data_IF_421799566160
#
_entry.id   IF_421799566160
#
_cell.length_a   1.000
_cell.length_b   1.000
_cell.length_c   1.000
_cell.angle_alpha   90.00
_cell.angle_beta   90.00
_cell.angle_gamma   90.00
#
_symmetry.space_group_name_H-M   'P 1'
#
loop_
_entity.id
_entity.type
_entity.pdbx_description
1 polymer ?
#
# COMPACT_ATOMS: atom_id res chain seq x y z
N UNK A 1 -2.33 7.85 -19.34
CA UNK A 1 -1.32 6.84 -20.21
C UNK A 1 -0.51 5.87 -19.58
N UNK A 2 0.57 6.75 -18.76
CA UNK A 2 1.62 5.98 -18.20
C UNK A 2 0.83 5.37 -16.69
N UNK A 3 -0.09 5.38 -16.21
CA UNK A 3 -0.78 4.74 -15.38
C UNK A 3 -1.35 3.87 -15.60
N UNK A 4 -2.00 3.30 -16.57
CA UNK A 4 -3.11 2.31 -17.48
C UNK A 4 -1.61 1.32 -17.71
N UNK A 5 -0.67 1.70 -18.53
CA UNK A 5 0.36 0.48 -18.65
C UNK A 5 1.23 0.24 -17.47
N UNK A 6 1.20 0.85 -16.56
CA UNK A 6 1.57 0.30 -15.21
C UNK A 6 0.12 -0.79 -14.38
N UNK A 7 -0.86 -0.57 -14.65
CA UNK A 7 -2.05 -1.18 -14.35
C UNK A 7 -2.20 -2.56 -15.19
N UNK A 8 -1.72 -2.20 -16.21
CA UNK A 8 -1.43 -3.86 -17.49
C UNK A 8 -0.59 -4.63 -16.37
N UNK A 9 0.69 -3.92 -16.19
CA UNK A 9 1.64 -4.68 -15.54
C UNK A 9 1.69 -5.08 -14.41
N UNK A 10 0.37 -4.33 -13.36
CA UNK A 10 0.13 -5.04 -12.16
C UNK A 10 -0.79 -6.70 -12.60
N UNK A 11 -2.12 -6.03 -13.31
CA UNK A 11 -3.10 -7.23 -14.00
C UNK A 11 -2.20 -8.02 -14.17
N UNK A 12 -0.68 -8.27 -14.96
CA UNK A 12 0.04 -9.54 -15.04
C UNK A 12 0.37 -10.13 -14.49
N UNK A 13 1.07 -9.30 -13.36
CA UNK A 13 2.03 -10.45 -12.11
C UNK A 13 1.06 -10.27 -11.26
N UNK A 14 0.02 -10.31 -11.12
CA UNK A 14 -1.29 -10.82 -10.03
C UNK A 14 -1.62 -11.86 -11.04
N UNK A 15 -1.99 -11.75 -12.22
CA UNK A 15 -2.26 -13.11 -13.08
C UNK A 15 -1.57 -14.47 -13.29
N UNK A 16 -0.04 -14.05 -12.69
CA UNK A 16 0.86 -14.95 -12.28
C UNK A 16 0.71 -15.05 -11.09
N UNK A 17 0.81 -14.39 -10.14
CA UNK A 17 1.22 -14.39 -8.89
C UNK A 17 -0.51 -15.57 -8.17
N UNK A 18 -1.60 -15.00 -8.69
CA UNK A 18 -3.05 -15.37 -8.60
C UNK A 18 -3.24 -17.19 -8.68
N UNK A 19 -2.34 -18.35 -9.34
CA UNK A 19 -2.05 -19.10 -9.41
C UNK A 19 -2.01 -19.58 -8.00
N UNK A 20 -0.84 -19.05 -7.32
CA UNK A 20 -0.35 -19.26 -6.20
C UNK A 20 -0.88 -18.84 -5.04
N UNK A 21 -1.49 -17.55 -5.15
CA UNK A 21 -2.65 -16.69 -3.94
C UNK A 21 -3.75 -17.57 -3.51
N UNK A 22 -4.34 -18.14 -4.69
CA UNK A 22 -5.32 -19.19 -4.52
C UNK A 22 -5.54 -20.40 -3.53
N UNK A 23 -4.31 -20.72 -4.23
CA UNK A 23 -3.66 -21.96 -3.81
C UNK A 23 -3.91 -22.34 -2.10
N UNK A 24 -3.48 -21.06 -1.52
CA UNK A 24 -3.00 -20.55 -0.14
C UNK A 24 -4.38 -20.47 0.61
N UNK A 25 -5.17 -19.56 0.28
CA UNK A 25 -5.97 -19.13 1.18
C UNK A 25 -7.37 -18.86 0.43
N UNK A 26 -8.33 -19.41 0.10
CA UNK A 26 -9.41 -19.01 -0.56
C UNK A 26 -9.86 -18.05 -0.29
N UNK A 27 -10.20 -17.00 -0.96
CA UNK A 27 -10.73 -15.77 -0.64
C UNK A 27 -9.53 -14.81 -0.41
N UNK A 28 -8.36 -14.82 -0.74
CA UNK A 28 -7.13 -14.02 -0.07
C UNK A 28 -7.27 -12.78 -1.31
N UNK A 29 -7.90 -12.89 -2.59
CA UNK A 29 -7.99 -12.16 -3.49
C UNK A 29 -8.97 -11.16 -2.73
N UNK A 30 -9.82 -10.97 -2.12
CA UNK A 30 -10.44 -10.29 -1.38
C UNK A 30 -9.70 -9.08 -0.85
N UNK A 31 -8.67 -9.32 -0.45
CA UNK A 31 -7.61 -8.64 0.08
C UNK A 31 -6.98 -7.32 -0.94
N UNK A 32 -7.09 -7.81 -2.03
CA UNK A 32 -6.20 -7.01 -3.37
C UNK A 32 -6.37 -5.62 -3.23
N UNK A 33 -7.61 -5.76 -3.88
CA UNK A 33 -8.49 -4.27 -3.55
C UNK A 33 -8.62 -3.50 -2.74
N UNK A 34 -8.67 -3.24 -1.79
CA UNK A 34 -8.85 -2.76 -0.85
C UNK A 34 -7.66 -2.62 -0.01
N UNK A 35 -6.29 -3.01 0.02
CA UNK A 35 -4.86 -3.21 -0.24
C UNK A 35 -4.52 -1.91 -1.15
N UNK A 36 -5.04 -1.83 -2.11
CA UNK A 36 -4.45 -0.91 -2.80
C UNK A 36 -5.03 0.18 -2.69
N UNK A 37 -5.93 0.60 -2.79
CA UNK A 37 -7.03 1.50 -2.68
C UNK A 37 -6.46 2.59 -1.33
N UNK A 38 -5.95 1.83 -0.32
CA UNK A 38 -5.81 2.76 1.04
C UNK A 38 -4.32 2.62 0.62
N UNK A 39 -3.47 2.42 -0.37
CA UNK A 39 -2.32 2.20 -0.78
C UNK A 39 -2.12 4.05 -1.40
N UNK A 40 -2.82 4.05 -2.79
CA UNK A 40 -3.25 5.15 -3.36
C UNK A 40 -4.03 6.57 -2.30
N UNK A 41 -4.36 6.25 -1.43
CA UNK A 41 -5.37 7.08 -0.76
C UNK A 41 -4.44 7.69 0.11
N UNK A 42 -3.44 6.98 0.77
CA UNK A 42 -2.30 7.26 2.00
C UNK A 42 -1.20 8.17 1.05
N UNK A 43 -0.50 7.54 0.05
CA UNK A 43 0.32 8.16 -0.87
C UNK A 43 -0.15 9.66 -1.38
N UNK A 44 -1.16 9.65 -1.74
CA UNK A 44 -1.74 10.92 -2.63
C UNK A 44 -2.13 11.89 -1.24
N UNK A 45 -2.48 11.65 -0.12
CA UNK A 45 -2.78 12.58 0.39
C UNK A 45 -1.74 12.58 1.35
N UNK A 46 -0.16 12.08 1.36
CA UNK A 46 0.89 12.43 2.03
C UNK A 46 1.59 13.67 1.12
N UNK A 47 1.55 13.06 -0.73
CA UNK A 47 1.50 14.14 -1.57
C UNK A 47 0.86 15.23 -1.59
N UNK A 48 -0.12 15.66 -1.39
CA UNK A 48 -1.00 17.13 -1.45
C UNK A 48 -0.18 17.40 -0.23
N UNK A 49 -0.37 17.15 1.24
CA UNK A 49 0.26 17.47 2.02
C UNK A 49 1.40 17.94 2.09
N UNK A 50 2.32 17.69 1.33
CA UNK A 50 4.22 17.57 1.38
C UNK A 50 4.12 18.84 0.49
N UNK A 51 3.06 18.83 -0.85
CA UNK A 51 3.02 19.82 -1.62
C UNK A 51 2.87 21.47 -1.06
N UNK A 52 1.59 21.40 -0.76
CA UNK A 52 1.37 22.59 -0.45
C UNK A 52 2.24 22.64 1.27
N UNK A 53 3.41 21.98 1.99
CA UNK A 53 3.86 22.38 2.41
C UNK A 53 5.39 22.93 2.47
N UNK A 54 5.83 22.44 1.05
CA UNK A 54 6.49 22.60 0.36
C UNK A 54 6.23 23.96 -0.30
N UNK A 55 5.42 24.66 -1.25
CA UNK A 55 4.79 25.85 -1.69
C UNK A 55 5.15 27.07 -0.57
N UNK A 56 4.12 26.53 0.99
CA UNK A 56 3.93 27.21 2.21
C UNK A 56 5.30 27.53 2.71
N UNK A 57 6.75 26.72 2.09
CA UNK A 57 8.34 27.35 2.44
C UNK A 57 8.23 26.48 3.92
N UNK A 58 7.24 25.88 4.30
CA UNK A 58 6.94 24.99 6.30
C UNK A 58 7.80 23.56 5.90
N UNK A 59 8.07 23.29 4.75
CA UNK A 59 9.32 21.85 4.53
C UNK A 59 9.82 22.27 3.95
N UNK A 60 11.08 22.06 3.95
CA UNK A 60 12.39 22.34 3.23
C UNK A 60 12.61 21.14 1.62
N UNK A 61 12.76 21.26 0.26
CA UNK A 61 12.88 19.93 0.01
C UNK A 61 14.11 18.95 -0.30
N UNK A 62 14.14 18.69 1.00
CA UNK A 62 15.34 17.67 1.76
C UNK A 62 15.08 16.51 2.68
N UNK A 63 15.32 15.26 3.14
CA UNK A 63 14.76 14.17 3.39
C UNK A 63 15.47 14.57 4.79
N UNK A 64 16.39 14.78 4.93
CA UNK A 64 17.35 14.98 6.38
C UNK A 64 17.07 16.51 7.22
N UNK A 65 16.75 16.58 8.34
CA UNK A 65 16.68 17.77 9.16
C UNK A 65 15.74 18.94 8.65
N UNK A 66 15.05 18.08 8.34
CA UNK A 66 13.47 19.01 8.09
C UNK A 66 12.76 19.18 9.23
N UNK A 67 11.41 19.77 8.51
CA UNK A 67 10.76 20.81 9.46
C UNK A 67 9.51 20.03 10.85
N UNK A 68 9.22 20.35 11.67
CA UNK A 68 8.05 19.51 12.80
C UNK A 68 6.77 19.23 11.31
N UNK A 69 6.60 20.18 10.83
CA UNK A 69 5.63 19.48 10.09
C UNK A 69 5.72 18.51 8.95
N UNK A 70 7.33 18.08 8.47
CA UNK A 70 7.60 17.10 7.51
C UNK A 70 7.46 16.22 8.30
N UNK A 71 7.96 15.80 9.76
CA UNK A 71 7.82 14.77 10.61
C UNK A 71 5.79 14.57 10.79
N UNK A 72 5.04 15.25 11.58
CA UNK A 72 3.90 15.24 11.68
C UNK A 72 3.28 14.45 10.69
N UNK A 73 3.95 14.77 9.12
CA UNK A 73 2.74 13.86 8.06
C UNK A 73 3.03 12.48 7.86
N UNK A 74 4.77 12.78 7.81
CA UNK A 74 4.76 11.37 7.52
C UNK A 74 4.55 10.28 9.02
N UNK A 75 4.63 10.65 10.07
CA UNK A 75 4.50 10.19 11.22
C UNK A 75 2.80 9.75 11.16
N UNK A 76 1.57 10.76 10.58
CA UNK A 76 0.72 10.60 10.23
C UNK A 76 0.21 9.13 9.16
N UNK A 77 1.22 9.55 8.14
CA UNK A 77 1.19 8.33 6.82
C UNK A 77 1.67 6.91 7.50
N UNK A 78 2.31 6.79 8.46
CA UNK A 78 3.14 6.19 9.26
C UNK A 78 1.69 5.27 9.88
N UNK A 79 1.48 6.03 10.91
CA UNK A 79 -0.03 5.67 11.71
C UNK A 79 -1.05 4.95 11.01
N UNK A 80 -1.48 5.50 9.15
CA UNK A 80 -2.53 5.09 9.21
C UNK A 80 -2.09 4.35 7.85
N UNK A 81 -1.04 3.63 7.66
CA UNK A 81 -0.10 2.48 7.44
C UNK A 81 -0.20 1.53 8.15
N UNK A 82 -0.21 1.41 9.29
CA UNK A 82 -0.28 0.54 10.79
C UNK A 82 -1.55 0.38 11.19
N UNK A 83 -2.29 1.22 11.18
CA UNK A 83 -4.10 1.26 11.24
C UNK A 83 -4.77 0.64 10.47
N UNK A 84 -4.50 0.56 9.17
CA UNK A 84 -5.75 0.71 8.35
C UNK A 84 -5.98 -0.78 7.92
N UNK A 85 -4.66 -1.22 7.80
CA UNK A 85 -4.70 -2.51 6.94
C UNK A 85 -5.12 -3.85 7.71
N UNK A 86 -5.12 -3.52 9.38
CA UNK A 86 -5.81 -4.53 10.39
C UNK A 86 -7.09 -4.11 10.82
N UNK A 87 -7.52 -3.08 9.79
CA UNK A 87 -9.33 -3.08 9.74
C UNK A 87 -9.84 -4.15 8.10
N UNK A 88 -8.82 -3.53 7.26
CA UNK A 88 -9.29 -4.35 6.13
C UNK A 88 -8.96 -6.10 6.47
N UNK A 89 -8.16 -6.42 7.02
CA UNK A 89 -7.93 -7.74 7.15
C UNK A 89 -9.32 -8.41 7.75
N UNK A 90 -10.10 -7.96 8.80
CA UNK A 90 -10.83 -8.29 9.15
C UNK A 90 -12.23 -8.38 8.39
N UNK A 91 -11.97 -7.02 7.68
CA UNK A 91 -13.60 -6.93 7.08
C UNK A 91 -13.51 -7.83 5.86
N UNK A 92 -12.06 -7.97 4.88
CA UNK A 92 -12.19 -9.12 4.01
C UNK A 92 -12.11 -10.89 4.39
N UNK A 93 -11.82 -11.03 5.84
CA UNK A 93 -12.05 -12.14 6.36
C UNK A 93 -13.79 -11.90 6.20
N UNK A 94 -14.21 -11.20 6.58
CA UNK A 94 -15.86 -10.98 7.29
C UNK A 94 -16.63 -10.97 5.88
N UNK A 95 -16.30 -10.58 4.58
CA UNK A 95 -16.66 -10.92 3.14
C UNK A 95 -16.35 -12.42 3.14
N UNK A 96 -15.13 -12.10 2.93
CA UNK A 96 -14.93 -13.79 2.87
C UNK A 96 -15.82 -14.95 3.12
N UNK A 97 -15.96 -14.87 4.70
CA UNK A 97 -16.60 -16.16 5.42
C UNK A 97 -18.39 -15.88 4.89
N UNK A 98 -19.12 -14.95 4.27
CA UNK A 98 -20.27 -14.56 4.07
C UNK A 98 -20.16 -15.12 2.61
N UNK A 99 -19.29 -15.19 1.86
CA UNK A 99 -19.66 -15.69 0.65
C UNK A 99 -19.04 -17.15 0.62
N UNK A 100 -18.14 -17.48 1.14
CA UNK A 100 -17.77 -19.17 1.43
C UNK A 100 -17.51 -19.23 2.79
N UNK A 101 -18.47 -19.29 3.70
CA UNK A 101 -18.06 -19.83 5.15
C UNK A 101 -17.73 -21.36 5.06
N UNK A 102 -18.13 -22.23 4.30
CA UNK A 102 -17.24 -23.63 4.48
C UNK A 102 -15.79 -23.77 3.96
N UNK A 103 -15.21 -22.80 3.62
CA UNK A 103 -14.06 -22.86 3.18
C UNK A 103 -12.99 -22.30 4.45
N UNK A 104 -13.42 -21.28 5.52
CA UNK A 104 -13.29 -20.53 6.26
C UNK A 104 -12.68 -21.52 7.73
N UNK A 105 -11.95 -20.90 8.11
CA UNK A 105 -11.37 -21.97 9.63
C UNK A 105 -11.32 -20.23 10.82
N UNK A 106 -11.52 -20.66 12.04
CA UNK A 106 -11.12 -19.41 12.73
C UNK A 106 -9.79 -18.92 12.70
N UNK A 107 -8.90 -19.80 12.44
CA UNK A 107 -7.48 -19.83 12.54
C UNK A 107 -6.86 -18.58 10.95
N UNK A 108 -7.97 -18.57 9.85
CA UNK A 108 -7.91 -18.00 8.62
C UNK A 108 -7.81 -16.37 9.41
N UNK A 109 -8.83 -16.07 10.07
CA UNK A 109 -9.02 -14.53 10.57
C UNK A 109 -7.70 -13.78 11.15
N UNK A 110 -6.93 -14.41 11.76
CA UNK A 110 -5.83 -14.16 12.21
C UNK A 110 -5.04 -14.22 10.66
N UNK A 111 -4.31 -15.31 9.76
CA UNK A 111 -3.80 -15.32 8.82
C UNK A 111 -4.03 -13.64 8.07
N UNK A 112 -5.66 -13.87 7.54
CA UNK A 112 -6.15 -12.55 6.82
C UNK A 112 -5.55 -10.85 7.44
N UNK A 113 -5.37 -10.81 8.77
CA UNK A 113 -5.05 -9.88 9.39
C UNK A 113 -3.52 -9.76 9.40
N UNK A 114 -2.98 -11.00 9.88
CA UNK A 114 -1.51 -11.14 9.58
C UNK A 114 -0.47 -10.27 8.04
N UNK A 115 -1.49 -11.19 6.91
CA UNK A 115 -1.36 -10.75 5.85
C UNK A 115 -1.58 -9.56 5.45
N UNK A 116 -2.33 -9.00 5.84
CA UNK A 116 -2.64 -7.43 5.55
C UNK A 116 -2.40 -6.63 6.16
N UNK A 117 -1.44 -6.69 7.64
CA UNK A 117 -0.95 -6.10 8.23
C UNK A 117 1.10 -5.81 7.78
N UNK A 118 1.35 -7.25 7.57
CA UNK A 118 2.58 -6.92 7.33
C UNK A 118 2.83 -6.47 5.58
N UNK A 119 1.83 -7.27 4.99
CA UNK A 119 2.35 -6.58 3.33
C UNK A 119 1.70 -5.35 3.77
N UNK A 120 0.78 -4.64 4.09
CA UNK A 120 0.52 -3.49 4.77
C UNK A 120 1.81 -2.56 4.96
N UNK A 121 2.20 -2.93 5.93
CA UNK A 121 3.39 -2.12 6.79
C UNK A 121 4.88 -2.07 5.78
N UNK A 122 4.78 -2.98 4.72
CA UNK A 122 6.22 -3.32 3.81
C UNK A 122 5.68 -2.23 2.48
N UNK A 123 4.34 -2.24 2.09
CA UNK A 123 3.95 -1.74 0.95
C UNK A 123 4.11 -0.27 1.26
N UNK A 124 3.23 0.35 2.60
CA UNK A 124 3.36 1.83 3.01
C UNK A 124 4.78 2.38 3.18
N UNK A 125 5.54 1.76 3.70
CA UNK A 125 7.03 1.94 3.76
C UNK A 125 7.26 2.36 2.68
N UNK A 126 7.51 1.43 1.83
CA UNK A 126 8.47 1.60 0.73
C UNK A 126 7.48 2.69 -0.45
N UNK A 127 5.99 3.24 -0.04
CA UNK A 127 5.40 3.88 -1.02
C UNK A 127 5.94 5.11 -0.38
N UNK A 128 6.21 5.27 1.18
CA UNK A 128 6.30 6.66 2.04
C UNK A 128 7.82 6.99 1.01
N UNK A 129 8.57 6.43 1.26
CA UNK A 129 10.24 6.81 0.46
C UNK A 129 9.66 7.25 -0.98
N UNK A 130 8.57 6.83 -1.71
CA UNK A 130 8.93 6.83 -2.87
C UNK A 130 7.69 8.36 -3.02
N UNK A 131 6.87 8.92 -2.32
CA UNK A 131 6.47 9.92 -2.48
C UNK A 131 6.95 10.99 -1.84
N UNK A 132 7.99 10.63 -1.07
CA UNK A 132 8.86 11.66 -0.49
C UNK A 132 9.85 11.71 -1.34
N UNK A 133 10.61 10.70 -2.15
CA UNK A 133 11.63 11.38 -3.15
C UNK A 133 10.55 12.24 -4.24
N UNK A 134 9.47 11.41 -5.02
CA UNK A 134 8.71 11.85 -6.06
C UNK A 134 8.72 13.82 -5.82
N UNK A 135 8.32 13.64 -4.88
CA UNK A 135 7.85 15.06 -4.47
C UNK A 135 8.76 15.91 -4.48
N UNK A 136 10.09 15.21 -3.75
CA UNK A 136 11.19 16.76 -3.64
C UNK A 136 11.90 16.30 -4.87
N UNK A 137 12.30 15.45 -5.66
CA UNK A 137 12.49 16.11 -7.78
C UNK A 137 11.55 16.48 -8.14
N UNK A 138 10.28 16.66 -7.80
CA UNK A 138 9.27 17.15 -8.91
C UNK A 138 9.52 19.27 -8.33
N UNK A 139 9.35 18.86 -7.51
CA UNK A 139 9.52 20.56 -6.93
C UNK A 139 10.47 21.44 -7.23
N UNK A 140 12.24 20.35 -6.97
CA UNK A 140 13.16 21.22 -7.10
C UNK A 140 13.46 21.43 -8.98
N UNK A 141 12.65 20.65 -9.89
CA UNK A 141 12.55 20.82 -11.29
C UNK A 141 11.19 21.55 -11.45
N UNK A 142 10.98 22.85 -10.49
CA UNK A 142 9.78 23.64 -10.86
C UNK A 142 8.53 22.73 -11.23
N UNK A 143 8.18 22.10 -11.37
CA UNK A 143 6.89 21.08 -11.50
C UNK A 143 5.85 21.41 -9.98
N UNK A 144 4.67 21.45 -9.88
CA UNK A 144 4.03 21.23 -9.01
C UNK A 144 3.62 19.60 -8.40
N UNK A 145 4.16 18.91 -7.55
CA UNK A 145 3.95 17.95 -7.08
C UNK A 145 2.73 17.11 -7.17
N UNK A 146 1.70 17.92 -6.96
CA UNK A 146 0.22 17.61 -6.36
C UNK A 146 -0.24 17.12 -8.06
N UNK A 147 0.21 17.78 -8.65
CA UNK A 147 -0.33 17.18 -10.31
C UNK A 147 0.35 16.05 -10.82
N UNK A 148 1.41 16.15 -10.65
CA UNK A 148 2.99 15.36 -11.27
C UNK A 148 2.63 13.71 -10.50
N UNK A 149 2.83 14.08 -9.42
CA UNK A 149 2.70 12.98 -8.30
C UNK A 149 1.88 12.16 -8.19
N UNK A 150 0.92 12.55 -8.39
CA UNK A 150 -0.73 11.81 -7.43
C UNK A 150 -0.89 10.99 -8.66
N UNK A 151 -0.81 11.09 -9.76
CA UNK A 151 -0.92 9.45 -11.17
C UNK A 151 -0.03 8.59 -10.89
N UNK A 152 1.56 9.15 -10.54
CA UNK A 152 2.77 8.05 -10.33
C UNK A 152 2.63 7.15 -9.53
N UNK A 153 1.58 7.70 -8.05
CA UNK A 153 1.96 7.19 -6.88
C UNK A 153 1.03 6.21 -7.10
N UNK A 154 -0.26 6.21 -7.80
CA UNK A 154 -1.60 5.49 -7.72
C UNK A 154 -0.92 4.13 -8.36
N UNK A 155 -0.27 4.27 -9.17
CA UNK A 155 0.61 3.53 -9.94
C UNK A 155 0.96 2.16 -9.33
N UNK A 156 2.03 3.14 -8.72
CA UNK A 156 3.69 2.53 -7.83
C UNK A 156 3.03 1.80 -6.80
N UNK A 157 1.87 2.45 -6.32
CA UNK A 157 1.49 2.10 -4.98
C UNK A 157 0.58 0.82 -5.34
N UNK A 158 -0.47 0.40 -6.63
CA UNK A 158 -0.36 -1.00 -6.69
C UNK A 158 0.53 -1.87 -6.59
N UNK A 159 1.76 -1.66 -8.07
CA UNK A 159 2.73 -2.60 -7.92
C UNK A 159 2.95 -2.82 -6.98
N UNK A 160 3.92 -2.10 -6.18
CA UNK A 160 4.34 -2.10 -4.49
C UNK A 160 3.45 -2.93 -3.67
N UNK A 161 1.95 -3.33 -3.87
CA UNK A 161 0.84 -3.34 -2.91
C UNK A 161 1.15 -4.67 -2.86
N UNK A 162 1.05 -5.10 -4.73
CA UNK A 162 0.85 -6.34 -4.88
C UNK A 162 2.06 -7.31 -4.89
N UNK A 163 3.02 -6.55 -4.92
CA UNK A 163 4.53 -7.42 -4.75
C UNK A 163 4.79 -7.62 -3.27
N UNK A 164 4.36 -6.30 -2.51
CA UNK A 164 4.55 -6.99 -1.06
C UNK A 164 3.57 -8.19 -0.30
N UNK A 165 2.20 -8.17 -1.00
CA UNK A 165 1.12 -8.97 -0.76
C UNK A 165 1.66 -10.58 -1.05
N UNK A 166 2.17 -10.47 -2.22
CA UNK A 166 2.39 -11.65 -2.56
C UNK A 166 3.48 -12.05 -1.85
N UNK A 167 4.62 -11.65 -1.69
CA UNK A 167 5.85 -11.30 -0.80
C UNK A 167 5.72 -11.95 0.20
N UNK A 168 4.87 -11.11 1.46
CA UNK A 168 4.88 -11.38 2.90
C UNK A 168 3.54 -13.00 2.67
N UNK A 169 2.79 -12.95 1.81
CA UNK A 169 2.07 -14.22 1.77
C UNK A 169 2.92 -15.90 1.60
N UNK A 170 3.78 -15.58 0.63
CA UNK A 170 4.79 -16.41 0.97
C UNK A 170 5.71 -16.83 1.67
N UNK A 171 6.31 -15.82 2.23
CA UNK A 171 7.29 -15.87 3.51
C UNK A 171 6.35 -16.29 4.54
N UNK A 172 5.13 -16.07 5.36
CA UNK A 172 4.47 -16.45 5.99
C UNK A 172 4.04 -17.97 5.96
N UNK A 173 3.90 -18.47 4.66
CA UNK A 173 3.79 -20.00 4.03
C UNK A 173 5.15 -20.78 4.61
N UNK A 174 6.11 -20.29 3.82
CA UNK A 174 7.81 -21.05 4.34
C UNK A 174 7.87 -20.86 5.61
N UNK A 175 7.27 -20.27 6.45
CA UNK A 175 6.92 -19.80 8.31
C UNK A 175 6.59 -21.33 8.98
N UNK A 176 5.61 -21.84 8.06
CA UNK A 176 4.62 -22.27 8.79
C UNK A 176 3.60 -21.76 9.45
N UNK A 177 3.36 -20.19 9.22
CA UNK A 177 2.48 -19.25 10.19
C UNK A 177 1.23 -19.81 9.67
N UNK A 178 0.58 -20.12 8.17
CA UNK A 178 -0.52 -20.29 7.60
C UNK A 178 -1.09 -21.39 7.74
N UNK A 179 -2.15 -21.72 7.67
CA UNK A 179 -2.80 -23.17 7.78
C UNK A 179 -2.26 -24.09 6.53
#
# INVERSE_FOLDING_TARGET
>A
MLSALGSIAVGFLLGIAVEDIFAILPGLIVLVPPLMSIRGAIGGAFSARLSTALHLGTVKPQVRNNTSNFKKSFLAAILLTAILPIWIGGLAYLVAFFFAPEVLTWNALLGFILIAELSGLLSGFLQALVTIFLSIVTYRRGLDPDVTVSPILYTTGDLIGVISLVFVTALLMNAGLLP
#
